data_IF_735609241013
#
_entry.id   IF_735609241013
#
_cell.length_a   1.000
_cell.length_b   1.000
_cell.length_c   1.000
_cell.angle_alpha   90.00
_cell.angle_beta   90.00
_cell.angle_gamma   90.00
#
_symmetry.space_group_name_H-M   'P 1'
#
loop_
_entity.id
_entity.type
_entity.pdbx_description
1 polymer ?
#
# COMPACT_ATOMS: atom_id res chain seq x y z
N UNK A 1 41.46 27.23 -9.49
CA UNK A 1 39.60 26.72 -9.20
C UNK A 1 39.78 25.30 -9.39
N UNK A 2 40.86 24.25 -8.50
CA UNK A 2 41.38 24.19 -7.50
C UNK A 2 40.06 23.71 -6.39
N UNK A 3 40.22 22.55 -6.29
CA UNK A 3 39.15 21.64 -4.37
C UNK A 3 38.51 20.71 -5.16
N UNK A 4 39.44 19.54 -5.15
CA UNK A 4 40.05 18.95 -3.77
C UNK A 4 39.56 18.97 -2.82
N UNK A 5 38.66 18.04 -2.16
CA UNK A 5 38.46 17.23 -0.68
C UNK A 5 37.45 16.03 -0.83
N UNK A 6 37.23 15.02 -0.80
CA UNK A 6 38.54 14.47 0.46
C UNK A 6 38.08 13.36 1.05
N UNK A 7 38.76 12.28 0.69
CA UNK A 7 38.41 10.89 0.72
C UNK A 7 38.69 10.53 3.10
N UNK A 8 37.62 10.21 3.32
CA UNK A 8 37.74 9.67 4.82
C UNK A 8 37.44 8.19 5.08
N UNK A 9 38.15 7.32 4.83
CA UNK A 9 38.32 5.90 5.16
C UNK A 9 38.30 6.28 6.70
N UNK A 10 37.25 5.57 7.32
CA UNK A 10 37.17 5.67 9.20
C UNK A 10 37.59 3.75 9.30
N UNK A 11 37.94 3.79 9.93
CA UNK A 11 38.51 2.78 10.68
C UNK A 11 37.51 2.04 11.71
N UNK A 12 37.50 1.14 11.92
CA UNK A 12 36.67 0.48 13.10
C UNK A 12 37.46 0.70 14.28
N UNK A 13 36.34 1.19 15.21
CA UNK A 13 36.63 0.87 16.57
C UNK A 13 37.16 -0.28 17.63
N UNK A 14 37.62 -0.26 18.60
CA UNK A 14 38.23 -1.26 18.35
C UNK A 14 37.42 -1.44 20.10
N UNK A 15 36.83 -2.79 20.16
CA UNK A 15 36.44 -3.20 21.52
C UNK A 15 37.09 -3.01 22.74
N UNK A 16 36.31 -3.07 23.94
CA UNK A 16 36.75 -2.88 25.14
C UNK A 16 37.17 -4.18 26.05
N UNK A 17 39.04 -4.68 26.15
CA UNK A 17 39.17 -5.69 27.32
C UNK A 17 38.30 -6.18 28.16
N UNK A 18 37.63 -7.12 28.28
CA UNK A 18 37.29 -7.50 29.83
C UNK A 18 38.10 -8.16 30.54
N UNK A 19 38.84 -7.40 31.77
CA UNK A 19 39.70 -7.62 32.38
C UNK A 19 39.30 -8.84 33.44
N UNK A 20 39.68 -9.81 33.45
CA UNK A 20 39.34 -10.98 34.63
C UNK A 20 39.28 -10.37 35.69
N UNK A 21 38.08 -10.75 36.52
CA UNK A 21 38.10 -10.71 38.03
C UNK A 21 38.93 -12.30 38.51
N UNK A 22 39.49 -13.00 37.60
CA UNK A 22 39.88 -14.35 38.51
C UNK A 22 41.34 -14.28 38.85
N UNK A 23 42.08 -13.45 38.71
CA UNK A 23 43.59 -13.36 39.18
C UNK A 23 43.78 -12.87 40.89
N UNK A 24 43.04 -12.67 41.55
CA UNK A 24 43.01 -12.13 43.20
C UNK A 24 42.93 -13.51 44.03
N UNK A 25 42.78 -14.63 43.93
CA UNK A 25 42.75 -15.56 44.64
C UNK A 25 43.87 -16.69 45.12
N UNK A 26 45.12 -16.75 44.48
CA UNK A 26 46.16 -17.17 44.57
C UNK A 26 47.16 -16.79 45.47
N UNK A 27 46.74 -16.72 46.19
CA UNK A 27 48.39 -16.59 47.86
C UNK A 27 47.71 -17.04 48.71
N UNK A 28 47.25 -17.89 49.31
CA UNK A 28 47.71 -18.71 50.97
C UNK A 28 48.71 -19.69 51.30
N UNK A 29 50.02 -19.59 51.39
CA UNK A 29 50.67 -20.37 52.01
C UNK A 29 50.76 -20.97 53.63
N UNK A 30 50.46 -22.13 53.70
CA UNK A 30 50.14 -23.28 54.67
C UNK A 30 51.97 -22.68 55.44
N UNK A 31 51.40 -22.90 56.85
CA UNK A 31 52.16 -23.34 57.84
C UNK A 31 51.84 -23.53 59.26
N UNK A 32 51.37 -25.33 59.02
CA UNK A 32 50.87 -25.75 60.28
C UNK A 32 52.16 -26.72 60.64
N UNK A 33 52.35 -26.57 62.26
CA UNK A 33 53.48 -26.97 63.17
C UNK A 33 52.79 -27.07 64.10
N UNK A 34 51.99 -28.35 64.39
CA UNK A 34 51.53 -28.58 65.64
C UNK A 34 52.36 -29.56 66.19
N UNK A 35 53.53 -29.13 67.33
CA UNK A 35 54.11 -30.19 68.08
C UNK A 35 53.45 -31.08 68.89
N UNK A 36 53.79 -32.10 68.48
CA UNK A 36 53.36 -33.68 69.09
C UNK A 36 54.10 -33.05 71.00
N UNK A 37 53.15 -32.97 71.57
CA UNK A 37 52.78 -32.97 73.16
C UNK A 37 52.02 -34.33 73.64
N UNK A 38 52.92 -34.65 74.59
CA UNK A 38 52.18 -36.58 74.75
C UNK A 38 50.49 -36.57 75.37
N UNK A 39 50.39 -37.23 74.76
CA UNK A 39 48.19 -37.84 75.42
C UNK A 39 48.39 -37.51 76.75
N UNK A 40 49.33 -37.74 77.68
CA UNK A 40 48.75 -38.23 78.98
C UNK A 40 48.75 -36.76 79.61
N UNK A 41 48.84 -35.60 79.18
CA UNK A 41 49.53 -34.09 79.81
C UNK A 41 47.55 -33.34 79.22
N UNK A 42 47.41 -33.71 78.20
CA UNK A 42 45.36 -33.53 77.75
C UNK A 42 44.60 -34.08 78.63
N UNK A 43 44.81 -35.44 79.37
CA UNK A 43 43.98 -36.19 79.91
C UNK A 43 43.55 -35.35 81.56
N UNK A 44 44.71 -34.79 81.45
CA UNK A 44 44.28 -34.67 83.27
C UNK A 44 43.85 -33.03 83.03
N UNK A 45 44.25 -32.31 82.17
CA UNK A 45 43.94 -31.22 81.69
C UNK A 45 42.15 -31.15 81.55
N UNK A 46 41.70 -32.53 80.50
CA UNK A 46 40.62 -32.44 80.17
C UNK A 46 39.76 -32.94 81.75
N UNK A 47 40.09 -33.40 82.32
CA UNK A 47 39.91 -33.52 83.69
C UNK A 47 39.34 -32.60 84.45
N UNK A 48 40.63 -31.39 85.00
CA UNK A 48 40.37 -30.73 85.35
C UNK A 48 39.49 -29.63 84.95
N UNK A 49 39.70 -29.28 84.22
CA UNK A 49 38.75 -28.42 83.02
C UNK A 49 36.87 -28.99 83.33
N UNK A 50 36.60 -30.35 82.98
CA UNK A 50 35.38 -30.84 82.76
C UNK A 50 35.35 -30.59 84.23
N UNK A 51 35.64 -31.07 85.63
CA UNK A 51 35.50 -30.81 87.09
C UNK A 51 35.65 -29.36 87.65
N UNK A 52 36.34 -28.58 86.88
CA UNK A 52 36.35 -27.19 86.98
C UNK A 52 35.05 -26.35 86.55
N UNK A 53 35.03 -26.93 85.49
CA UNK A 53 33.88 -26.49 84.55
C UNK A 53 32.00 -26.61 85.14
N UNK A 54 32.22 -27.87 85.70
CA UNK A 54 31.46 -28.56 86.49
C UNK A 54 30.88 -27.54 87.95
N UNK A 55 31.98 -27.41 88.90
CA UNK A 55 31.81 -26.66 89.92
C UNK A 55 31.54 -25.43 89.84
N UNK A 56 32.25 -24.71 88.54
CA UNK A 56 31.81 -23.11 88.61
C UNK A 56 30.03 -23.30 87.95
N UNK A 57 29.54 -24.09 87.40
CA UNK A 57 28.01 -24.19 87.00
C UNK A 57 26.92 -24.77 88.31
N UNK A 58 28.10 -24.81 89.48
CA UNK A 58 26.86 -25.34 90.27
C UNK A 58 27.24 -24.13 91.40
N UNK A 59 27.98 -23.11 91.39
CA UNK A 59 28.18 -21.75 92.17
C UNK A 59 27.59 -20.54 91.57
N UNK A 60 26.92 -20.84 90.07
CA UNK A 60 25.80 -19.97 89.41
C UNK A 60 24.84 -20.01 88.89
N UNK A 61 23.45 -20.44 89.23
CA UNK A 61 22.26 -20.97 88.52
C UNK A 61 21.59 -19.94 88.02
N UNK A 62 21.93 -18.45 88.34
CA UNK A 62 21.48 -17.32 87.51
C UNK A 62 22.16 -17.57 86.23
N UNK A 63 23.37 -17.46 85.97
CA UNK A 63 23.89 -17.71 84.51
C UNK A 63 23.87 -18.73 83.87
N UNK A 64 22.87 -19.80 83.76
CA UNK A 64 22.46 -20.87 83.04
C UNK A 64 21.30 -20.66 82.37
N UNK A 65 20.30 -19.79 83.16
CA UNK A 65 19.08 -19.18 82.09
C UNK A 65 20.12 -18.11 80.59
N UNK A 66 20.42 -17.17 81.06
CA UNK A 66 20.69 -16.04 80.41
C UNK A 66 21.58 -16.82 79.11
N UNK A 67 22.63 -18.10 79.12
CA UNK A 67 23.41 -18.85 78.21
C UNK A 67 22.17 -19.31 77.63
N UNK A 68 20.73 -20.58 78.05
CA UNK A 68 19.96 -21.04 77.16
C UNK A 68 19.26 -20.27 76.51
N UNK A 69 18.97 -18.65 77.29
CA UNK A 69 18.23 -18.09 76.05
C UNK A 69 18.99 -17.18 75.03
N UNK A 70 20.66 -17.36 74.89
CA UNK A 70 21.43 -16.46 74.08
C UNK A 70 21.63 -17.83 72.97
N UNK A 71 21.82 -18.96 73.63
CA UNK A 71 21.92 -19.98 72.50
C UNK A 71 20.25 -20.44 71.85
N UNK A 72 19.13 -20.49 72.38
CA UNK A 72 17.64 -19.99 71.65
C UNK A 72 18.09 -19.02 70.30
N UNK A 73 18.21 -17.88 71.12
CA UNK A 73 18.64 -16.66 69.73
C UNK A 73 19.21 -16.74 69.10
N UNK A 74 20.18 -17.23 68.82
CA UNK A 74 21.68 -17.47 68.39
C UNK A 74 21.05 -18.49 67.35
N UNK A 75 20.45 -19.67 67.43
CA UNK A 75 20.07 -20.98 66.89
C UNK A 75 18.72 -20.43 66.32
N UNK A 76 17.81 -19.43 66.46
CA UNK A 76 16.52 -18.90 65.67
C UNK A 76 16.80 -17.67 64.83
N UNK A 77 18.53 -16.87 65.02
CA UNK A 77 18.81 -16.13 64.09
C UNK A 77 19.57 -16.89 62.80
N UNK A 78 20.30 -18.14 63.64
CA UNK A 78 20.67 -19.37 62.34
C UNK A 78 19.78 -19.84 61.38
N UNK A 79 18.53 -19.85 61.95
CA UNK A 79 17.18 -20.67 61.40
C UNK A 79 16.73 -19.95 60.60
N UNK A 80 16.84 -18.22 61.18
CA UNK A 80 15.93 -17.14 60.12
C UNK A 80 17.32 -16.51 58.78
N UNK A 81 18.46 -16.67 58.94
CA UNK A 81 19.59 -16.75 57.46
C UNK A 81 19.31 -17.67 56.70
N UNK A 82 19.71 -19.47 57.71
CA UNK A 82 18.98 -20.23 56.51
C UNK A 82 17.94 -20.19 55.83
N UNK A 83 16.90 -19.49 56.13
CA UNK A 83 15.98 -19.70 55.43
C UNK A 83 15.64 -18.41 54.03
N UNK A 84 16.48 -17.37 55.01
CA UNK A 84 16.86 -16.36 54.09
C UNK A 84 17.40 -16.37 53.01
N UNK A 85 18.93 -17.39 52.73
CA UNK A 85 19.40 -18.02 52.22
C UNK A 85 18.79 -18.72 51.16
N UNK A 86 17.96 -20.01 51.65
CA UNK A 86 17.22 -20.85 50.63
C UNK A 86 16.23 -19.77 50.02
N UNK A 87 15.79 -19.10 50.37
CA UNK A 87 15.25 -18.01 49.35
C UNK A 87 15.48 -17.26 48.26
N UNK A 88 16.41 -16.53 48.62
CA UNK A 88 17.52 -15.85 47.68
C UNK A 88 18.02 -16.73 47.07
N UNK A 89 18.54 -18.31 47.34
CA UNK A 89 18.97 -19.70 46.21
C UNK A 89 17.70 -19.51 45.41
N UNK A 90 16.50 -19.92 45.78
CA UNK A 90 15.46 -20.18 44.75
C UNK A 90 14.95 -18.93 43.87
N UNK A 91 15.01 -18.06 44.26
CA UNK A 91 15.04 -16.71 43.58
C UNK A 91 16.09 -16.49 42.41
N UNK A 92 17.33 -17.11 42.45
CA UNK A 92 18.38 -16.87 41.86
C UNK A 92 18.10 -17.64 41.10
N UNK A 93 17.83 -18.67 41.40
CA UNK A 93 17.63 -20.19 40.62
C UNK A 93 15.97 -20.01 39.24
N UNK A 94 15.25 -19.31 39.86
CA UNK A 94 13.76 -18.59 39.20
C UNK A 94 14.39 -18.08 38.35
N UNK A 95 15.34 -16.56 38.73
CA UNK A 95 15.40 -15.98 37.25
C UNK A 95 16.24 -15.85 36.77
N UNK A 96 17.01 -17.24 36.64
CA UNK A 96 18.11 -17.83 35.78
C UNK A 96 17.19 -18.48 34.83
N UNK A 97 16.23 -19.35 34.99
CA UNK A 97 15.22 -20.03 34.33
C UNK A 97 14.41 -19.46 33.50
N UNK A 98 14.18 -18.00 33.92
CA UNK A 98 13.58 -16.98 33.08
C UNK A 98 14.59 -16.54 31.95
N UNK A 99 15.58 -16.21 32.45
CA UNK A 99 16.79 -15.97 31.52
C UNK A 99 17.00 -16.75 30.65
N UNK A 100 17.11 -18.40 30.77
CA UNK A 100 17.32 -18.60 29.91
C UNK A 100 16.31 -19.24 28.95
N UNK A 101 14.72 -19.53 29.50
CA UNK A 101 14.00 -19.41 28.87
C UNK A 101 13.50 -18.03 27.47
N UNK A 102 13.84 -16.95 28.15
CA UNK A 102 14.07 -15.86 27.48
C UNK A 102 15.02 -15.69 26.10
N UNK A 103 16.43 -16.56 26.48
CA UNK A 103 17.21 -16.17 25.61
C UNK A 103 16.99 -17.68 24.38
N UNK A 104 16.47 -18.93 24.67
CA UNK A 104 15.80 -19.87 23.88
C UNK A 104 14.93 -19.31 23.00
N UNK A 105 14.13 -18.50 23.41
CA UNK A 105 12.78 -18.20 22.72
C UNK A 105 13.47 -17.13 21.92
N UNK A 106 14.16 -16.41 22.04
CA UNK A 106 14.74 -15.30 20.87
C UNK A 106 15.55 -16.00 19.96
N UNK A 107 16.41 -16.94 20.18
CA UNK A 107 17.28 -17.96 19.15
C UNK A 107 16.16 -18.55 18.64
N UNK A 108 14.99 -18.95 18.87
CA UNK A 108 14.11 -19.42 18.18
C UNK A 108 13.35 -18.69 16.90
N UNK A 109 13.43 -17.51 17.89
CA UNK A 109 12.52 -16.38 16.93
C UNK A 109 13.46 -15.77 15.67
N UNK A 110 14.73 -15.62 16.20
CA UNK A 110 15.93 -15.64 15.19
C UNK A 110 16.10 -16.48 13.94
N UNK A 111 16.08 -17.77 14.74
CA UNK A 111 15.97 -18.90 13.44
C UNK A 111 14.79 -19.10 12.35
N UNK A 112 13.74 -18.47 13.24
CA UNK A 112 12.66 -18.67 11.96
C UNK A 112 12.36 -16.86 11.44
N UNK A 113 13.17 -16.19 11.67
CA UNK A 113 12.88 -14.64 10.66
C UNK A 113 14.45 -15.23 9.88
N UNK A 114 15.03 -16.18 9.99
CA UNK A 114 16.48 -16.55 8.86
C UNK A 114 15.59 -17.40 8.07
N UNK A 115 15.00 -18.78 8.74
CA UNK A 115 14.24 -19.62 7.75
C UNK A 115 12.80 -19.05 6.77
N UNK A 116 12.42 -17.49 7.31
CA UNK A 116 11.76 -17.25 6.04
C UNK A 116 12.42 -16.06 5.29
N UNK A 117 13.31 -15.38 5.45
CA UNK A 117 14.38 -14.85 4.79
C UNK A 117 14.68 -15.96 3.62
N UNK A 118 15.23 -16.99 3.87
CA UNK A 118 15.90 -18.17 2.95
C UNK A 118 15.19 -18.87 2.53
N UNK A 119 13.93 -19.42 2.85
CA UNK A 119 12.51 -19.27 2.02
C UNK A 119 12.01 -18.08 0.65
N UNK A 120 12.19 -16.50 1.23
CA UNK A 120 11.66 -15.63 0.23
C UNK A 120 12.62 -15.61 -0.34
N UNK A 121 14.42 -15.77 -0.48
CA UNK A 121 15.16 -15.65 -0.90
C UNK A 121 14.98 -16.53 -2.17
N UNK A 122 14.98 -18.23 -2.14
CA UNK A 122 14.16 -19.54 -2.88
C UNK A 122 13.21 -18.99 -3.30
N UNK A 123 12.54 -18.25 -2.73
CA UNK A 123 10.62 -17.59 -3.88
C UNK A 123 11.54 -17.02 -5.14
N UNK A 124 12.73 -15.85 -4.69
CA UNK A 124 13.09 -14.87 -5.42
C UNK A 124 14.34 -15.64 -6.52
N UNK A 125 14.88 -16.63 -6.19
CA UNK A 125 15.55 -17.71 -6.91
C UNK A 125 14.22 -17.77 -8.12
N UNK A 126 14.96 -17.20 -9.11
CA UNK A 126 13.94 -17.20 -10.88
C UNK A 126 13.19 -16.13 -10.96
N UNK A 127 12.93 -15.71 -10.03
CA UNK A 127 12.37 -14.19 -10.70
C UNK A 127 13.33 -13.17 -11.07
N UNK A 128 12.99 -12.55 -12.38
CA UNK A 128 13.82 -11.59 -13.26
C UNK A 128 13.21 -10.65 -13.43
N UNK A 129 13.60 -9.20 -13.09
CA UNK A 129 12.21 -8.02 -13.85
C UNK A 129 12.35 -7.85 -14.98
N UNK A 130 11.29 -7.28 -15.70
CA UNK A 130 11.07 -7.19 -16.86
C UNK A 130 11.98 -5.80 -17.24
N UNK A 131 12.61 -5.66 -18.16
CA UNK A 131 12.99 -4.59 -18.80
C UNK A 131 12.34 -3.25 -19.09
N UNK A 132 12.32 -2.09 -18.77
CA UNK A 132 11.90 -1.16 -19.88
C UNK A 132 12.86 -0.84 -21.29
N UNK A 133 11.61 -1.85 -22.11
CA UNK A 133 11.89 -1.55 -23.92
C UNK A 133 11.21 -0.18 -24.46
N UNK A 134 10.45 0.38 -23.64
CA UNK A 134 9.66 1.03 -24.49
C UNK A 134 10.29 2.29 -25.41
N UNK A 135 9.69 2.80 -26.19
CA UNK A 135 10.22 3.33 -27.37
C UNK A 135 11.40 2.60 -28.47
N UNK A 136 12.13 1.43 -27.99
CA UNK A 136 12.83 0.39 -28.68
C UNK A 136 12.33 0.00 -30.16
N UNK A 137 13.39 -0.26 -30.78
CA UNK A 137 13.00 -1.03 -32.60
C UNK A 137 12.36 -2.03 -31.73
N UNK A 138 11.19 -2.75 -32.40
CA UNK A 138 10.59 -4.11 -31.42
C UNK A 138 11.60 -5.18 -31.70
N UNK A 139 12.63 -5.39 -32.98
CA UNK A 139 13.42 -6.19 -32.71
C UNK A 139 14.70 -5.96 -31.95
N UNK A 140 15.12 -5.07 -30.94
CA UNK A 140 16.10 -4.75 -29.90
C UNK A 140 15.52 -4.64 -28.78
N UNK A 141 13.90 -4.43 -28.98
CA UNK A 141 13.31 -4.90 -27.43
C UNK A 141 13.34 -6.73 -27.14
N UNK A 142 13.21 -6.96 -28.46
CA UNK A 142 12.97 -8.31 -28.55
C UNK A 142 14.34 -8.93 -27.94
N UNK A 143 15.32 -8.72 -28.59
CA UNK A 143 16.92 -9.38 -28.57
C UNK A 143 17.46 -8.68 -26.73
N UNK A 144 16.47 -7.94 -26.32
CA UNK A 144 16.72 -7.57 -25.28
C UNK A 144 16.25 -8.41 -24.22
N UNK A 145 14.84 -8.63 -24.30
CA UNK A 145 14.43 -9.38 -23.84
C UNK A 145 14.63 -11.27 -23.54
N UNK A 146 14.64 -11.43 -24.82
CA UNK A 146 15.08 -12.67 -24.83
C UNK A 146 17.27 -13.09 -23.88
N UNK A 147 17.78 -12.35 -24.23
CA UNK A 147 19.15 -12.26 -23.83
C UNK A 147 19.02 -12.34 -22.44
N UNK A 148 17.82 -11.75 -21.63
CA UNK A 148 17.45 -12.24 -20.28
C UNK A 148 16.96 -13.75 -19.91
N UNK A 149 16.21 -14.38 -21.48
CA UNK A 149 15.87 -15.80 -21.16
C UNK A 149 14.10 -15.21 -21.13
N UNK A 150 13.72 -14.22 -21.23
CA UNK A 150 12.20 -14.10 -21.48
C UNK A 150 11.80 -14.71 -22.97
N UNK A 151 10.65 -15.13 -23.40
CA UNK A 151 10.18 -15.40 -24.31
C UNK A 151 9.19 -14.27 -24.91
N UNK A 152 9.13 -13.89 -26.15
CA UNK A 152 8.68 -12.87 -26.75
C UNK A 152 7.74 -12.80 -27.82
N UNK A 153 6.23 -12.42 -27.55
CA UNK A 153 5.14 -12.21 -28.14
C UNK A 153 4.83 -10.67 -28.43
N UNK A 154 4.51 -10.24 -30.10
CA UNK A 154 4.31 -9.22 -30.40
C UNK A 154 2.78 -8.91 -30.51
N UNK A 155 1.94 -7.34 -29.94
CA UNK A 155 0.61 -7.69 -30.26
C UNK A 155 0.72 -5.81 -30.97
N UNK A 156 -0.19 -5.92 -31.81
CA UNK A 156 -0.28 -5.12 -32.45
C UNK A 156 -2.49 -4.57 -32.26
N UNK A 157 -2.47 -3.37 -32.54
CA UNK A 157 -4.10 -2.67 -32.59
C UNK A 157 -4.27 -2.48 -34.60
N UNK A 158 -3.43 -2.37 -35.09
CA UNK A 158 -3.67 -2.19 -36.36
C UNK A 158 -3.81 -3.53 -37.03
N UNK A 159 -4.96 -3.85 -38.23
CA UNK A 159 -5.27 -4.69 -39.09
C UNK A 159 -4.00 -4.89 -39.90
N UNK A 160 -3.18 -6.02 -39.03
CA UNK A 160 -2.05 -6.99 -39.51
C UNK A 160 -1.12 -7.23 -38.96
N UNK A 161 -0.20 -8.55 -39.16
CA UNK A 161 0.60 -9.16 -38.32
C UNK A 161 1.82 -8.22 -38.26
N UNK A 162 2.59 -8.39 -37.54
CA UNK A 162 3.82 -8.04 -37.30
C UNK A 162 4.94 -8.91 -38.23
N UNK A 163 5.02 -8.91 -39.07
CA UNK A 163 5.73 -9.54 -40.24
C UNK A 163 7.18 -8.66 -40.29
N UNK A 164 7.72 -7.75 -39.93
CA UNK A 164 8.99 -7.17 -39.58
C UNK A 164 9.23 -6.32 -38.85
N UNK A 165 10.01 -6.90 -37.69
CA UNK A 165 9.99 -5.99 -36.22
C UNK A 165 10.52 -5.04 -36.40
N UNK A 166 11.85 -4.66 -37.12
CA UNK A 166 12.44 -3.57 -37.23
C UNK A 166 11.83 -2.38 -37.87
N UNK A 167 10.07 -2.06 -38.66
CA UNK A 167 9.88 -1.58 -38.57
C UNK A 167 8.20 -0.86 -37.83
N UNK A 168 8.83 -1.27 -36.51
CA UNK A 168 7.60 -1.37 -35.32
C UNK A 168 8.90 -0.75 -33.89
N UNK A 169 7.53 -0.09 -32.73
CA UNK A 169 8.71 0.87 -32.06
C UNK A 169 7.37 0.17 -30.99
N UNK A 170 8.53 -0.37 -29.88
CA UNK A 170 7.96 -0.90 -28.68
C UNK A 170 6.93 0.33 -27.85
N UNK A 171 5.59 -0.04 -27.01
CA UNK A 171 5.00 1.14 -26.86
C UNK A 171 4.34 0.48 -25.52
N UNK A 172 4.30 -0.63 -24.99
CA UNK A 172 4.66 -1.04 -23.86
C UNK A 172 4.28 -2.61 -23.81
N UNK A 173 4.52 -2.93 -22.16
CA UNK A 173 4.74 -4.89 -22.38
C UNK A 173 4.00 -5.22 -21.04
N UNK A 174 3.27 -6.30 -21.35
CA UNK A 174 2.30 -7.33 -20.78
C UNK A 174 3.25 -8.33 -20.00
N UNK A 175 3.85 -8.60 -19.01
CA UNK A 175 3.56 -7.66 -17.57
C UNK A 175 4.51 -6.32 -17.73
N UNK A 176 4.18 -5.22 -17.22
CA UNK A 176 4.60 -4.35 -17.38
C UNK A 176 6.06 -4.42 -16.69
N UNK A 177 6.68 -3.21 -17.78
CA UNK A 177 8.22 -3.07 -16.87
C UNK A 177 8.36 -2.57 -15.28
N UNK A 178 9.41 -3.26 -14.79
CA UNK A 178 9.95 -3.27 -13.74
C UNK A 178 8.76 -4.27 -12.68
N UNK A 179 7.92 -5.09 -13.63
CA UNK A 179 7.40 -5.99 -12.36
C UNK A 179 8.22 -7.39 -12.29
N UNK A 180 7.98 -8.24 -11.18
CA UNK A 180 8.89 -9.51 -11.20
C UNK A 180 8.04 -10.71 -11.50
N UNK A 181 9.00 -11.48 -12.84
CA UNK A 181 8.31 -12.71 -13.26
C UNK A 181 9.25 -13.95 -12.87
N UNK A 182 8.73 -14.88 -13.66
CA UNK A 182 9.73 -16.27 -13.74
C UNK A 182 10.19 -15.98 -14.67
N UNK A 183 11.69 -16.52 -14.26
CA UNK A 183 12.77 -16.94 -15.61
C UNK A 183 11.96 -17.60 -16.78
N UNK A 184 12.52 -17.41 -17.85
CA UNK A 184 11.80 -18.21 -18.95
C UNK A 184 9.76 -17.72 -19.24
N UNK A 185 9.43 -16.64 -18.79
CA UNK A 185 8.24 -16.39 -18.85
C UNK A 185 7.92 -15.98 -20.05
N UNK A 186 6.81 -15.70 -21.06
CA UNK A 186 6.50 -14.71 -21.75
C UNK A 186 6.04 -13.67 -21.36
N UNK A 187 6.37 -12.72 -22.62
CA UNK A 187 6.19 -11.49 -22.44
C UNK A 187 5.36 -11.00 -23.82
N UNK A 188 4.60 -10.01 -23.57
CA UNK A 188 4.05 -9.49 -24.69
C UNK A 188 3.96 -8.28 -24.61
N UNK A 189 5.05 -8.13 -26.14
CA UNK A 189 4.88 -6.27 -26.39
C UNK A 189 4.29 -5.96 -27.59
N UNK A 190 3.41 -4.99 -26.91
CA UNK A 190 2.64 -3.86 -27.69
C UNK A 190 3.63 -3.09 -28.44
N UNK A 191 3.17 -3.30 -30.30
CA UNK A 191 4.35 -2.19 -31.06
C UNK A 191 3.49 -1.39 -32.04
N UNK A 192 4.28 -0.91 -32.16
CA UNK A 192 3.11 0.43 -33.09
C UNK A 192 4.16 0.72 -34.66
N UNK A 193 3.29 1.36 -35.49
CA UNK A 193 4.51 1.71 -36.44
C UNK A 193 4.26 3.17 -35.92
N UNK A 194 5.67 3.69 -36.61
CA UNK A 194 6.21 4.88 -36.74
C UNK A 194 5.46 5.64 -37.48
N UNK A 195 5.33 5.50 -38.34
CA UNK A 195 4.30 6.15 -39.52
C UNK A 195 2.56 6.42 -39.50
N UNK A 196 2.35 5.66 -38.69
CA UNK A 196 0.82 5.55 -37.32
C UNK A 196 0.85 6.57 -36.46
N UNK A 197 2.41 6.85 -35.77
CA UNK A 197 2.70 7.49 -34.59
C UNK A 197 2.69 8.86 -35.27
N UNK A 198 3.45 9.04 -36.52
CA UNK A 198 3.82 10.58 -36.75
C UNK A 198 2.27 11.25 -37.28
N UNK A 199 1.66 9.91 -37.62
CA UNK A 199 -0.81 10.36 -37.91
C UNK A 199 -0.60 11.30 -37.18
N UNK A 200 -0.56 10.90 -36.01
CA UNK A 200 -1.15 10.87 -34.34
C UNK A 200 -0.30 12.38 -33.83
N UNK A 201 1.22 12.05 -34.29
CA UNK A 201 2.01 13.19 -33.21
C UNK A 201 1.40 14.99 -34.85
N UNK A 202 1.13 14.53 -36.04
CA UNK A 202 0.58 16.09 -36.30
C UNK A 202 -0.52 16.37 -36.28
N UNK A 203 -1.10 15.26 -35.45
CA UNK A 203 -2.78 14.95 -34.98
C UNK A 203 -2.78 16.37 -33.75
N UNK A 204 -1.48 15.69 -32.64
CA UNK A 204 -1.24 16.19 -31.60
C UNK A 204 -0.48 17.77 -31.65
N UNK A 205 -0.06 18.32 -32.72
CA UNK A 205 0.42 19.66 -32.42
C UNK A 205 -0.70 20.57 -32.72
N UNK A 206 -1.78 20.27 -33.20
CA UNK A 206 -2.77 21.03 -33.65
C UNK A 206 -4.12 20.65 -32.89
N UNK A 207 -3.95 19.82 -32.02
CA UNK A 207 -4.91 20.20 -30.72
C UNK A 207 -4.22 20.29 -29.31
N UNK A 208 -3.45 20.71 -29.36
CA UNK A 208 -2.93 21.52 -28.18
C UNK A 208 -2.86 23.23 -28.20
N UNK A 209 -3.49 23.62 -29.30
CA UNK A 209 -4.12 24.54 -29.64
C UNK A 209 -5.36 25.07 -29.37
N UNK A 210 -6.41 23.49 -29.70
CA UNK A 210 -7.82 23.59 -29.40
C UNK A 210 -8.34 23.47 -28.04
N UNK A 211 -7.25 22.65 -27.25
CA UNK A 211 -8.07 22.17 -26.07
C UNK A 211 -7.95 24.16 -25.02
N UNK A 212 -7.76 25.14 -25.20
CA UNK A 212 -7.54 25.92 -24.47
C UNK A 212 -9.55 26.77 -25.17
N UNK A 213 -9.58 26.58 -26.34
CA UNK A 213 -10.96 27.14 -26.87
C UNK A 213 -12.22 26.28 -26.81
N UNK A 214 -12.61 26.32 -25.27
CA UNK A 214 -13.75 26.20 -24.87
C UNK A 214 -15.06 25.17 -25.13
N UNK A 215 -15.53 24.11 -23.99
CA UNK A 215 -16.53 23.48 -23.92
C UNK A 215 -17.67 24.26 -24.47
N UNK A 216 -17.79 24.50 -25.87
CA UNK A 216 -19.46 24.91 -26.01
C UNK A 216 -20.29 23.76 -26.52
N UNK A 217 -20.79 23.31 -25.60
CA UNK A 217 -21.43 22.37 -26.05
C UNK A 217 -22.52 23.31 -26.86
N UNK A 218 -23.05 22.72 -28.00
CA UNK A 218 -23.71 23.04 -28.92
C UNK A 218 -25.16 23.48 -28.90
N UNK A 219 -25.25 23.26 -27.43
CA UNK A 219 -26.94 24.05 -26.63
C UNK A 219 -26.35 25.14 -25.87
N UNK A 220 -27.48 25.90 -26.47
CA UNK A 220 -27.66 27.29 -26.01
C UNK A 220 -28.78 27.42 -24.72
N UNK A 221 -28.41 26.66 -23.22
CA UNK A 221 -29.03 26.92 -22.01
C UNK A 221 -29.16 28.34 -21.27
N UNK A 222 -30.74 28.25 -21.17
CA UNK A 222 -31.55 29.05 -20.78
C UNK A 222 -31.84 28.69 -19.18
N UNK A 223 -32.26 29.51 -18.13
CA UNK A 223 -33.09 28.70 -17.09
C UNK A 223 -34.24 30.38 -16.75
N UNK A 224 -35.34 30.40 -17.03
CA UNK A 224 -36.29 30.69 -16.62
C UNK A 224 -37.05 30.66 -15.68
N UNK A 225 -37.09 31.60 -13.96
CA UNK A 225 -38.23 31.07 -13.42
C UNK A 225 -38.38 32.04 -12.34
N UNK A 226 -39.60 31.54 -11.06
CA UNK A 226 -39.82 32.53 -10.19
C UNK A 226 -40.32 31.64 -8.90
N UNK A 227 -40.86 32.28 -7.95
CA UNK A 227 -41.12 31.22 -6.44
C UNK A 227 -41.73 30.26 -6.64
N UNK A 228 -41.30 29.21 -7.06
CA UNK A 228 -41.72 27.78 -6.76
C UNK A 228 -41.79 26.73 -8.54
N UNK A 229 -41.50 27.99 -9.54
CA UNK A 229 -41.06 27.20 -10.82
C UNK A 229 -40.19 27.70 -11.37
N UNK A 230 -39.47 26.71 -12.52
CA UNK A 230 -37.91 26.84 -12.83
C UNK A 230 -38.18 26.30 -13.90
N UNK A 231 -37.85 26.63 -15.19
CA UNK A 231 -37.84 26.31 -16.21
C UNK A 231 -36.60 26.50 -17.72
N UNK A 232 -36.04 25.52 -17.31
CA UNK A 232 -34.41 25.28 -18.72
C UNK A 232 -35.04 25.21 -19.62
N UNK A 233 -34.51 25.80 -20.73
CA UNK A 233 -34.85 26.24 -22.24
C UNK A 233 -33.43 25.56 -23.02
N UNK A 234 -33.48 25.07 -23.96
CA UNK A 234 -32.12 24.57 -24.33
C UNK A 234 -32.12 24.19 -25.76
N UNK A 235 -31.89 25.01 -26.36
CA UNK A 235 -31.91 25.70 -27.52
C UNK A 235 -30.72 24.71 -28.74
N UNK A 236 -30.79 24.35 -29.42
CA UNK A 236 -29.80 23.62 -30.59
C UNK A 236 -30.07 23.80 -32.28
N UNK A 237 -29.19 23.28 -33.01
CA UNK A 237 -29.29 23.43 -34.05
C UNK A 237 -28.91 22.32 -34.95
N UNK A 238 -30.05 22.01 -35.08
CA UNK A 238 -30.41 20.57 -35.85
C UNK A 238 -29.80 20.20 -37.20
N UNK A 239 -28.29 19.36 -37.11
CA UNK A 239 -27.65 19.05 -37.90
C UNK A 239 -28.21 18.51 -39.32
N UNK A 240 -27.76 19.41 -40.81
CA UNK A 240 -28.35 19.07 -41.91
C UNK A 240 -27.29 17.85 -42.30
N UNK A 241 -28.34 16.69 -42.17
CA UNK A 241 -27.33 15.45 -42.73
C UNK A 241 -27.95 14.56 -43.84
N UNK A 242 -27.29 13.48 -44.67
CA UNK A 242 -27.35 12.68 -45.70
C UNK A 242 -29.00 12.94 -46.59
N UNK A 243 -29.68 11.92 -45.43
CA UNK A 243 -31.03 11.28 -45.51
C UNK A 243 -31.97 12.46 -43.88
N UNK A 244 -33.24 12.72 -44.55
CA UNK A 244 -34.30 12.58 -43.32
C UNK A 244 -34.40 11.75 -42.44
N UNK A 245 -33.95 10.65 -42.43
CA UNK A 245 -33.90 9.81 -41.11
C UNK A 245 -32.66 9.50 -40.38
N UNK A 246 -31.78 10.52 -40.77
CA UNK A 246 -30.23 10.69 -40.21
C UNK A 246 -30.61 11.75 -39.48
N UNK A 247 -31.28 12.63 -40.03
CA UNK A 247 -31.45 14.42 -39.54
C UNK A 247 -32.52 13.75 -38.32
N UNK A 248 -33.59 13.12 -38.67
CA UNK A 248 -34.44 12.44 -37.16
C UNK A 248 -33.74 12.04 -35.99
N UNK A 249 -32.93 10.74 -36.89
CA UNK A 249 -32.50 10.42 -35.71
C UNK A 249 -31.38 10.97 -34.57
N UNK A 250 -30.37 12.05 -35.64
CA UNK A 250 -29.48 12.75 -34.51
C UNK A 250 -30.59 13.84 -34.00
N UNK A 251 -31.55 14.58 -34.69
CA UNK A 251 -32.42 15.29 -33.57
C UNK A 251 -32.83 14.14 -32.65
N UNK A 252 -32.98 13.22 -32.26
CA UNK A 252 -33.47 12.72 -30.87
C UNK A 252 -32.96 12.45 -30.34
N UNK A 253 -31.04 12.11 -30.64
CA UNK A 253 -30.11 11.85 -29.53
C UNK A 253 -30.33 13.16 -29.32
N UNK A 254 -29.85 14.63 -29.96
CA UNK A 254 -29.60 15.62 -29.86
C UNK A 254 -30.37 16.34 -28.63
N UNK A 255 -31.83 15.93 -28.72
CA UNK A 255 -32.94 15.79 -28.00
C UNK A 255 -32.32 15.31 -26.25
N UNK A 256 -31.97 14.26 -26.61
CA UNK A 256 -31.98 13.11 -25.26
C UNK A 256 -30.61 13.90 -24.10
N UNK A 257 -29.98 13.96 -25.28
CA UNK A 257 -28.49 14.84 -24.87
C UNK A 257 -28.83 16.48 -23.90
N UNK A 258 -29.48 16.97 -24.42
CA UNK A 258 -30.07 18.07 -24.36
C UNK A 258 -30.77 17.83 -23.29
N UNK A 259 -31.45 17.17 -22.85
CA UNK A 259 -32.07 16.74 -21.10
C UNK A 259 -31.31 16.57 -20.28
N UNK A 260 -29.92 15.38 -20.27
CA UNK A 260 -29.28 15.23 -19.67
C UNK A 260 -28.27 16.84 -19.23
N UNK A 261 -27.87 17.37 -20.31
CA UNK A 261 -27.30 18.68 -20.23
C UNK A 261 -27.86 19.68 -18.85
N UNK A 262 -29.16 19.84 -19.49
CA UNK A 262 -30.55 20.86 -18.28
C UNK A 262 -30.46 19.67 -16.93
N UNK A 263 -30.19 18.42 -17.02
CA UNK A 263 -29.89 18.71 -15.79
C UNK A 263 -29.15 18.13 -14.89
N UNK A 264 -27.39 17.86 -15.60
CA UNK A 264 -26.16 18.42 -14.77
C UNK A 264 -26.95 19.96 -14.58
N UNK A 265 -26.65 21.04 -15.32
CA UNK A 265 -26.95 22.57 -15.09
C UNK A 265 -27.45 23.08 -14.11
N UNK A 266 -28.96 22.24 -14.50
CA UNK A 266 -29.77 23.17 -13.43
C UNK A 266 -30.68 21.87 -12.95
N UNK A 267 -30.51 20.91 -11.92
CA UNK A 267 -30.79 19.73 -11.51
C UNK A 267 -32.34 20.28 -10.54
N UNK A 268 -32.47 21.56 -10.65
CA UNK A 268 -33.82 21.94 -10.19
C UNK A 268 -35.17 22.03 -10.84
N UNK A 269 -34.83 21.78 -12.06
CA UNK A 269 -36.16 22.21 -12.98
C UNK A 269 -37.14 21.78 -13.00
N UNK A 270 -38.51 22.67 -12.76
CA UNK A 270 -39.38 21.76 -12.54
C UNK A 270 -39.89 21.75 -13.79
N UNK A 271 -39.11 22.03 -15.01
CA UNK A 271 -39.41 21.58 -16.29
C UNK A 271 -38.32 22.15 -17.53
N UNK A 272 -38.12 21.01 -18.63
CA UNK A 272 -36.80 21.35 -19.55
C UNK A 272 -37.94 21.42 -21.07
N UNK A 273 -37.06 22.38 -21.68
CA UNK A 273 -37.97 22.84 -23.01
C UNK A 273 -37.29 22.83 -23.76
N UNK A 274 -36.39 22.06 -24.97
CA UNK A 274 -36.15 21.69 -26.06
C UNK A 274 -36.70 22.40 -27.21
N UNK A 275 -35.45 22.97 -27.75
CA UNK A 275 -36.01 23.47 -28.60
C UNK A 275 -34.74 23.43 -29.83
N UNK A 276 -35.51 23.10 -31.30
CA UNK A 276 -34.38 22.58 -32.05
C UNK A 276 -34.77 23.34 -33.37
N UNK A 277 -33.84 24.38 -34.07
CA UNK A 277 -34.02 25.26 -35.35
C UNK A 277 -33.30 24.16 -36.53
N UNK A 278 -33.80 24.71 -37.30
CA UNK A 278 -33.42 24.03 -38.18
C UNK A 278 -33.26 25.15 -39.99
N UNK A 279 -32.51 25.25 -40.73
CA UNK A 279 -32.37 26.00 -42.07
C UNK A 279 -33.40 25.62 -43.10
N UNK A 280 -34.74 26.50 -43.50
CA UNK A 280 -35.91 26.14 -44.27
C UNK A 280 -35.50 26.96 -45.36
N UNK A 281 -35.92 26.61 -46.40
CA UNK A 281 -35.70 27.16 -47.41
C UNK A 281 -37.44 27.65 -47.93
N UNK A 282 -37.68 28.83 -48.16
CA UNK A 282 -38.75 29.71 -48.65
C UNK A 282 -38.88 28.93 -49.89
N UNK A 283 -40.24 29.65 -50.32
CA UNK A 283 -40.49 29.27 -51.75
C UNK A 283 -40.20 30.35 -52.92
N UNK A 284 -39.69 30.82 -52.26
CA UNK A 284 -38.88 32.17 -53.11
C UNK A 284 -36.98 32.00 -53.14
N UNK A 285 -36.99 31.21 -52.58
CA UNK A 285 -35.75 30.30 -52.08
C UNK A 285 -34.58 31.11 -51.18
N UNK A 286 -35.10 31.62 -49.98
CA UNK A 286 -34.58 32.47 -49.00
C UNK A 286 -34.69 31.08 -48.09
N UNK A 287 -33.05 30.67 -47.60
CA UNK A 287 -33.54 30.29 -46.30
C UNK A 287 -32.73 30.70 -44.93
N UNK A 288 -33.82 30.39 -44.25
CA UNK A 288 -33.43 30.91 -43.01
C UNK A 288 -34.13 30.12 -41.87
N UNK A 289 -33.16 30.11 -40.57
CA UNK A 289 -33.32 29.12 -39.37
C UNK A 289 -34.41 29.35 -38.95
N UNK A 290 -35.41 28.29 -38.71
CA UNK A 290 -36.55 28.52 -38.01
C UNK A 290 -36.86 26.99 -37.13
N UNK A 291 -37.45 27.45 -35.71
CA UNK A 291 -37.73 26.42 -34.83
C UNK A 291 -38.83 25.23 -35.45
N UNK A 292 -38.16 24.47 -35.19
CA UNK A 292 -39.08 22.94 -35.93
C UNK A 292 -38.88 21.89 -34.95
N UNK A 293 -38.72 21.96 -33.97
CA UNK A 293 -38.77 21.37 -33.02
C UNK A 293 -38.83 21.85 -31.29
N UNK A 294 -40.16 21.74 -30.60
CA UNK A 294 -40.18 22.43 -29.44
C UNK A 294 -40.87 21.70 -28.30
N UNK A 295 -40.22 20.79 -27.39
CA UNK A 295 -40.69 19.56 -27.27
C UNK A 295 -40.83 19.99 -25.19
N UNK A 296 -41.45 19.33 -24.18
CA UNK A 296 -40.73 19.81 -23.18
C UNK A 296 -41.50 18.65 -22.40
N UNK A 297 -40.73 18.78 -21.18
CA UNK A 297 -40.40 17.42 -20.21
C UNK A 297 -41.01 18.08 -18.83
N UNK A 298 -42.19 17.83 -17.96
CA UNK A 298 -42.04 17.72 -17.15
C UNK A 298 -41.08 16.94 -15.87
N UNK A 299 -40.38 17.48 -14.97
CA UNK A 299 -39.66 17.11 -13.82
C UNK A 299 -40.04 15.52 -13.55
N UNK A 300 -41.42 15.22 -13.44
CA UNK A 300 -42.47 13.91 -13.12
C UNK A 300 -41.63 12.89 -14.41
N UNK A 301 -41.97 13.11 -15.55
CA UNK A 301 -41.72 12.82 -16.73
C UNK A 301 -40.05 12.05 -17.06
N UNK A 302 -39.28 13.14 -16.38
CA UNK A 302 -37.76 13.08 -16.64
C UNK A 302 -37.18 12.01 -15.61
N UNK A 303 -37.54 12.31 -14.66
CA UNK A 303 -37.27 11.10 -13.39
C UNK A 303 -37.55 9.90 -13.67
N UNK A 304 -38.40 9.63 -14.57
CA UNK A 304 -38.88 8.25 -15.20
C UNK A 304 -38.01 7.68 -16.48
N UNK A 305 -36.99 9.09 -17.21
CA UNK A 305 -36.56 8.54 -18.67
C UNK A 305 -35.46 7.73 -17.80
N UNK A 306 -35.38 6.48 -18.43
CA UNK A 306 -34.00 5.35 -18.58
C UNK A 306 -32.86 5.89 -19.78
N UNK A 307 -32.47 6.88 -19.53
CA UNK A 307 -31.26 7.26 -20.44
C UNK A 307 -30.06 6.27 -21.05
N UNK A 308 -29.75 5.23 -19.96
CA UNK A 308 -28.90 3.98 -20.84
C UNK A 308 -29.63 3.29 -21.80
N UNK A 309 -31.16 3.29 -21.84
CA UNK A 309 -31.90 2.19 -22.42
C UNK A 309 -31.94 3.21 -24.21
N UNK A 310 -31.50 2.49 -25.49
CA UNK A 310 -31.10 2.89 -26.33
C UNK A 310 -33.00 3.20 -27.44
N UNK A 311 -33.80 2.04 -26.70
CA UNK A 311 -35.26 2.33 -27.19
C UNK A 311 -35.73 3.48 -26.63
N UNK A 312 -35.49 4.18 -25.79
CA UNK A 312 -36.06 5.39 -25.11
C UNK A 312 -35.38 6.76 -26.08
N UNK A 313 -33.63 6.76 -26.71
CA UNK A 313 -33.12 7.14 -27.49
C UNK A 313 -34.11 7.47 -28.95
N UNK A 314 -35.24 6.34 -29.46
CA UNK A 314 -35.82 6.35 -30.53
C UNK A 314 -37.03 6.56 -30.76
N UNK A 315 -37.65 6.82 -29.31
CA UNK A 315 -38.93 7.35 -28.52
C UNK A 315 -38.92 8.41 -27.98
N UNK A 316 -38.04 8.87 -27.71
CA UNK A 316 -37.83 10.44 -26.67
C UNK A 316 -39.17 11.16 -27.35
N UNK A 317 -39.30 11.34 -27.76
CA UNK A 317 -40.53 12.16 -28.78
C UNK A 317 -41.94 12.05 -28.11
N UNK A 318 -42.25 10.84 -27.99
CA UNK A 318 -43.35 9.81 -28.05
C UNK A 318 -43.50 9.89 -26.46
N UNK A 319 -42.59 10.18 -25.51
CA UNK A 319 -42.76 10.27 -24.21
C UNK A 319 -42.84 11.78 -23.51
N UNK A 320 -42.76 12.46 -24.59
CA UNK A 320 -42.68 13.98 -23.94
C UNK A 320 -44.47 14.71 -23.48
N UNK A 321 -44.38 15.68 -22.70
CA UNK A 321 -45.67 15.73 -21.99
C UNK A 321 -46.57 16.72 -22.87
N UNK A 322 -45.42 17.42 -24.07
CA UNK A 322 -45.93 18.40 -24.86
C UNK A 322 -45.42 18.90 -25.89
N UNK A 323 -45.88 19.88 -26.62
CA UNK A 323 -45.02 20.69 -27.59
C UNK A 323 -45.44 20.33 -29.26
N UNK A 324 -44.33 21.13 -30.34
CA UNK A 324 -44.60 20.81 -31.77
C UNK A 324 -43.62 19.97 -31.97
N UNK A 325 -43.74 19.05 -33.31
CA UNK A 325 -42.95 18.38 -34.01
C UNK A 325 -42.90 18.50 -35.47
N UNK A 326 -41.96 19.66 -35.96
CA UNK A 326 -42.66 19.49 -37.87
C UNK A 326 -42.86 18.46 -38.40
N UNK A 327 -44.13 18.44 -39.41
CA UNK A 327 -44.55 16.83 -39.71
C UNK A 327 -43.23 16.38 -40.29
N UNK A 328 -42.52 16.53 -41.12
CA UNK A 328 -41.14 16.36 -41.70
C UNK A 328 -40.02 15.66 -40.69
N UNK A 329 -40.14 15.79 -39.44
CA UNK A 329 -39.72 14.95 -38.58
C UNK A 329 -40.39 13.78 -37.73
N UNK A 330 -41.65 13.88 -37.87
CA UNK A 330 -42.72 12.86 -37.76
C UNK A 330 -42.74 11.60 -39.02
N UNK A 331 -42.46 11.91 -40.04
CA UNK A 331 -43.07 11.00 -41.33
C UNK A 331 -41.73 9.53 -41.55
#
# INVERSE_FOLDING_TARGET
MSEEHNSRTAAPASAPEKVSLWQKFRRWPLIARIATFGCGGFLALFILAVVGGACLAIMDPEGTEERAQQAEDDRAEQEEQEEADRQAEEEAEREADEQRQAEAEREAEEEREREEAEAEAERLEGMAEVPGVEGMPADEARDALEDLGFSVDFETDTEGGVWDASNWVAVSTDPDSGELIEDDSDVVVNVTRPEDEEAEEEDDEELAQEEAEEEQSDFTITQEGGDGWSETTVEFDIADNFTMNMIRNGARRDTLEAIEEALEEHPDSTRIVIEGSFPMTDQYGNTEDSVILRVFYDRETVDQINFDNVMVRDTIWEIRDGGMIHPELQE
#
